data_IF_897487091484
#
_entry.id   IF_897487091484
#
_cell.length_a   1.000
_cell.length_b   1.000
_cell.length_c   1.000
_cell.angle_alpha   90.00
_cell.angle_beta   90.00
_cell.angle_gamma   90.00
#
_symmetry.space_group_name_H-M   'P 1'
#
loop_
_entity.id
_entity.type
_entity.pdbx_description
1 polymer ?
#
# COMPACT_ATOMS: atom_id res chain seq x y z
N UNK A 1 2.72 -11.95 -25.15
CA UNK A 1 2.09 -12.10 -23.50
C UNK A 1 0.63 -11.37 -23.67
N UNK A 2 0.10 -11.54 -23.26
CA UNK A 2 -1.80 -11.07 -22.85
C UNK A 2 -1.80 -10.97 -21.28
N UNK A 3 -1.80 -9.97 -21.28
CA UNK A 3 -2.64 -9.14 -19.73
C UNK A 3 -4.36 -9.68 -19.58
N UNK A 4 -4.33 -10.98 -18.93
CA UNK A 4 -5.48 -10.68 -18.56
C UNK A 4 -6.58 -10.47 -17.01
N UNK A 5 -5.57 -10.01 -16.33
CA UNK A 5 -6.52 -9.33 -15.10
C UNK A 5 -5.20 -8.08 -14.68
N UNK A 6 -5.45 -6.77 -13.92
CA UNK A 6 -4.99 -5.95 -13.61
C UNK A 6 -5.28 -5.76 -11.78
N UNK A 7 -4.21 -5.88 -11.55
CA UNK A 7 -4.89 -5.62 -9.79
C UNK A 7 -3.83 -4.15 -9.18
N UNK A 8 -4.55 -3.35 -8.33
CA UNK A 8 -4.05 -2.39 -7.62
C UNK A 8 -4.26 -2.80 -5.68
N UNK A 9 -3.60 -2.38 -5.15
CA UNK A 9 -3.24 -2.44 -3.99
C UNK A 9 -2.82 -1.05 -2.90
N UNK A 10 -3.63 -0.41 -3.32
CA UNK A 10 -3.61 1.22 -2.83
C UNK A 10 -2.97 1.49 -1.35
N UNK A 11 -3.02 0.32 -0.55
CA UNK A 11 -2.70 -0.17 0.72
C UNK A 11 -1.95 -1.02 0.60
N UNK A 12 -0.59 -0.91 0.95
CA UNK A 12 -0.33 -2.33 1.55
C UNK A 12 -0.27 -3.21 2.90
N UNK A 13 -0.72 -4.41 2.06
CA UNK A 13 -1.00 -5.38 3.00
C UNK A 13 -2.39 -5.74 3.03
N UNK A 14 -3.02 -5.00 2.62
CA UNK A 14 -4.99 -5.16 1.93
C UNK A 14 -5.17 -5.97 1.39
N UNK A 15 -6.21 -6.19 0.81
CA UNK A 15 -7.05 -6.81 -0.39
C UNK A 15 -6.57 -5.97 -1.18
N UNK A 16 -6.61 -6.29 -2.67
CA UNK A 16 -6.30 -6.02 -3.63
C UNK A 16 -7.64 -5.64 -4.30
N UNK A 17 -7.82 -4.15 -5.28
CA UNK A 17 -8.81 -4.04 -6.21
C UNK A 17 -8.35 -4.33 -7.60
N UNK A 18 -9.64 -5.54 -8.38
CA UNK A 18 -9.67 -5.85 -9.36
C UNK A 18 -10.02 -4.21 -10.63
N UNK A 19 -8.65 -3.96 -11.62
CA UNK A 19 -9.14 -2.46 -12.38
C UNK A 19 -8.93 -3.01 -14.10
N UNK A 20 -9.69 -2.31 -14.58
CA UNK A 20 -10.06 -2.24 -16.50
C UNK A 20 -8.37 -1.54 -17.12
N UNK A 21 -7.68 -0.83 -16.21
CA UNK A 21 -6.77 0.16 -16.72
C UNK A 21 -6.42 0.60 -15.79
N UNK A 22 -5.23 0.91 -15.94
CA UNK A 22 -3.74 1.62 -15.10
C UNK A 22 -2.99 2.15 -15.92
N UNK A 23 -2.65 3.57 -14.97
CA UNK A 23 -1.24 4.36 -15.21
C UNK A 23 -0.14 3.77 -14.95
N UNK A 24 1.05 3.63 -15.54
CA UNK A 24 2.42 3.27 -14.85
C UNK A 24 3.32 4.39 -14.91
N UNK A 25 3.65 4.79 -13.39
CA UNK A 25 4.78 5.34 -12.94
C UNK A 25 6.09 4.74 -13.11
N UNK A 26 6.90 5.97 -13.15
CA UNK A 26 8.41 5.15 -13.28
C UNK A 26 8.45 4.09 -11.67
N UNK A 27 7.67 4.11 -10.56
CA UNK A 27 7.30 3.23 -9.42
C UNK A 27 6.60 2.62 -8.80
N UNK A 28 5.76 2.09 -10.26
CA UNK A 28 4.82 1.41 -10.65
C UNK A 28 3.17 1.89 -10.95
N UNK A 29 2.07 1.39 -10.72
CA UNK A 29 0.70 1.75 -10.64
C UNK A 29 0.39 2.95 -10.10
N UNK A 30 0.07 3.89 -10.84
CA UNK A 30 -0.90 5.04 -9.75
C UNK A 30 -1.53 4.61 -8.71
N UNK A 31 -1.17 5.13 -7.37
CA UNK A 31 -2.06 5.22 -6.60
C UNK A 31 -1.50 3.20 -5.59
N UNK A 32 -0.88 2.77 -6.63
CA UNK A 32 -0.68 1.69 -6.03
C UNK A 32 0.52 1.36 -4.66
N UNK A 33 0.20 0.81 -3.85
CA UNK A 33 1.02 0.47 -2.45
C UNK A 33 1.43 1.85 -1.68
N UNK A 34 1.35 3.31 -2.09
CA UNK A 34 1.31 5.04 -1.70
C UNK A 34 0.74 4.87 0.07
N UNK A 35 -0.06 3.73 0.37
CA UNK A 35 -0.24 3.84 1.47
C UNK A 35 0.17 2.60 2.21
N UNK A 36 0.88 2.38 3.94
CA UNK A 36 0.77 1.17 4.61
C UNK A 36 0.57 1.67 5.99
N UNK A 37 0.52 0.17 6.81
CA UNK A 37 0.16 0.45 8.63
C UNK A 37 1.80 0.00 8.73
N UNK A 38 1.46 1.01 10.09
CA UNK A 38 2.65 0.92 11.19
C UNK A 38 2.32 0.76 12.91
N UNK A 39 2.74 0.19 13.42
CA UNK A 39 2.41 0.43 14.72
C UNK A 39 2.70 1.54 15.87
N UNK A 40 2.26 1.65 16.82
CA UNK A 40 3.16 3.00 17.29
C UNK A 40 4.26 3.26 17.71
N UNK A 41 4.92 2.27 17.24
CA UNK A 41 6.16 2.63 17.53
C UNK A 41 7.18 2.81 15.90
N UNK A 42 6.40 3.11 15.42
CA UNK A 42 6.63 2.93 13.73
C UNK A 42 6.95 1.62 13.23
N UNK A 43 6.80 0.90 13.61
CA UNK A 43 7.14 -0.87 12.93
C UNK A 43 6.47 -1.21 11.92
N UNK A 44 6.52 -1.39 10.94
CA UNK A 44 6.00 -1.85 10.16
C UNK A 44 4.91 -3.01 9.69
N UNK A 45 3.83 -3.11 9.78
CA UNK A 45 2.81 -3.80 9.91
C UNK A 45 2.48 -4.88 8.75
N UNK A 46 2.44 -5.99 8.50
CA UNK A 46 2.25 -6.95 7.22
C UNK A 46 1.09 -7.77 7.37
N UNK A 47 0.07 -8.21 6.53
CA UNK A 47 -0.79 -9.34 6.57
C UNK A 47 -0.14 -10.43 7.11
N UNK A 48 0.88 -11.06 7.17
CA UNK A 48 1.57 -12.36 7.96
C UNK A 48 1.70 -11.95 9.43
N UNK A 49 1.61 -10.76 10.10
CA UNK A 49 1.65 -10.61 11.25
C UNK A 49 0.17 -10.38 11.97
N UNK A 50 -0.39 -9.32 10.74
CA UNK A 50 -2.00 -9.01 11.08
C UNK A 50 -2.69 -9.58 10.03
N UNK A 51 -3.44 -10.91 10.07
CA UNK A 51 -3.94 -11.70 8.84
C UNK A 51 -5.19 -10.55 8.65
N UNK A 52 -5.89 -9.98 9.90
CA UNK A 52 -7.13 -9.11 9.93
C UNK A 52 -6.90 -8.26 8.47
N UNK A 53 -5.77 -7.68 8.30
CA UNK A 53 -5.94 -6.64 7.14
C UNK A 53 -6.26 -7.42 6.01
N UNK A 54 -6.23 -8.35 5.62
CA UNK A 54 -6.68 -9.07 4.43
C UNK A 54 -8.53 -8.90 4.16
N UNK A 55 -9.16 -8.75 5.84
CA UNK A 55 -10.48 -7.88 5.85
C UNK A 55 -10.84 -6.61 5.17
N UNK A 56 -9.69 -5.89 5.00
CA UNK A 56 -9.62 -4.72 4.19
C UNK A 56 -9.46 -4.42 2.70
N UNK A 57 -10.33 -3.60 2.21
CA UNK A 57 -9.59 -3.32 0.77
C UNK A 57 -9.60 -1.65 1.04
N UNK A 58 -8.85 -1.22 -0.39
CA UNK A 58 -8.64 0.24 -0.35
C UNK A 58 -8.87 0.33 -1.64
N UNK A 59 -9.89 1.34 -2.30
CA UNK A 59 -10.23 2.09 -3.00
C UNK A 59 -9.41 3.32 -3.44
N UNK A 60 -9.17 3.92 -4.90
CA UNK A 60 -8.97 4.92 -5.27
C UNK A 60 -10.37 5.94 -5.46
N UNK A 61 -10.08 7.15 -4.51
CA UNK A 61 -12.00 7.75 -5.07
C UNK A 61 -11.71 8.87 -5.95
N UNK A 62 -10.47 10.13 -6.03
CA UNK A 62 -9.77 10.94 -6.65
C UNK A 62 -8.73 10.97 -6.87
N UNK A 63 -7.76 12.12 -7.21
CA UNK A 63 -6.67 12.39 -7.13
C UNK A 63 -5.65 12.32 -5.86
N UNK A 64 -6.84 12.81 -4.36
CA UNK A 64 -6.35 13.44 -2.94
C UNK A 64 -6.53 12.28 -2.50
N UNK A 65 -7.81 11.03 -3.27
CA UNK A 65 -8.53 10.85 -1.32
C UNK A 65 -8.45 8.93 -1.76
N UNK A 66 -8.49 8.11 -0.96
CA UNK A 66 -9.07 6.77 -1.06
C UNK A 66 -9.85 6.56 0.06
N UNK A 67 -10.75 5.56 -0.57
CA UNK A 67 -11.91 4.74 0.78
C UNK A 67 -11.31 3.54 0.81
N UNK A 68 -11.50 3.42 2.05
CA UNK A 68 -11.13 2.11 2.65
C UNK A 68 -12.42 0.90 3.16
N UNK A 69 -12.44 0.24 2.94
CA UNK A 69 -13.84 -0.71 3.31
C UNK A 69 -13.44 -1.84 4.03
N UNK A 70 -14.33 -2.28 4.70
CA UNK A 70 -14.30 -3.66 5.37
C UNK A 70 -15.11 -4.76 4.96
N UNK A 71 -15.42 -5.87 5.26
CA UNK A 71 -16.15 -6.62 4.91
C UNK A 71 -17.59 -6.57 5.16
N UNK A 72 -17.93 -6.03 5.98
CA UNK A 72 -19.29 -6.09 6.71
C UNK A 72 -19.95 -4.59 5.93
N UNK A 73 -19.26 -4.18 5.19
CA UNK A 73 -19.73 -2.90 4.38
C UNK A 73 -20.05 -1.46 4.97
N UNK A 74 -18.63 -1.54 5.97
CA UNK A 74 -18.53 -0.10 6.66
C UNK A 74 -17.20 0.31 5.93
N UNK A 75 -17.16 1.40 5.96
CA UNK A 75 -15.87 2.44 4.46
C UNK A 75 -15.38 3.69 5.59
N UNK A 76 -14.40 4.15 5.56
CA UNK A 76 -14.32 5.80 5.60
C UNK A 76 -13.41 6.00 4.76
N UNK A 77 -13.24 7.51 4.24
CA UNK A 77 -12.43 8.49 3.87
C UNK A 77 -11.76 8.51 4.24
N UNK A 78 -9.99 8.57 3.15
CA UNK A 78 -9.03 9.21 3.63
C UNK A 78 -8.37 9.86 2.52
N UNK A 79 -8.14 11.10 3.38
CA UNK A 79 -7.79 12.21 2.94
C UNK A 79 -6.13 12.23 2.59
N UNK A 80 -5.28 12.57 1.55
CA UNK A 80 -4.09 12.21 1.54
C UNK A 80 -3.33 12.96 2.77
N UNK A 81 -2.37 13.21 4.01
CA UNK A 81 -2.13 14.30 4.48
C UNK A 81 -1.10 14.93 4.41
N UNK A 82 -1.48 16.06 3.10
CA UNK A 82 -0.45 16.89 2.54
C UNK A 82 -0.39 18.21 3.56
N UNK A 83 1.41 18.00 3.29
CA UNK A 83 1.76 19.07 4.55
C UNK A 83 1.73 18.79 6.06
N UNK A 84 1.15 17.60 6.26
CA UNK A 84 1.65 16.91 7.64
C UNK A 84 3.06 16.32 7.88
N UNK A 85 3.73 16.74 8.84
CA UNK A 85 4.44 16.41 9.34
C UNK A 85 4.97 15.03 9.20
N UNK A 86 6.05 14.83 8.62
CA UNK A 86 5.76 13.17 8.66
C UNK A 86 6.75 12.60 9.28
N UNK A 87 6.74 11.13 9.78
CA UNK A 87 7.20 10.24 11.11
C UNK A 87 7.96 9.13 10.56
N UNK A 88 8.63 8.72 11.60
CA UNK A 88 9.79 7.51 11.68
C UNK A 88 8.96 6.37 11.09
N UNK A 89 9.19 5.40 10.08
CA UNK A 89 8.85 4.15 9.34
C UNK A 89 9.45 2.95 9.66
N UNK A 90 9.75 1.76 9.70
CA UNK A 90 10.69 0.96 9.46
C UNK A 90 10.20 0.01 8.12
N UNK A 91 9.50 0.90 7.15
CA UNK A 91 9.89 0.41 6.14
C UNK A 91 11.22 0.46 5.09
N UNK A 92 11.74 -0.66 4.64
CA UNK A 92 12.76 -0.20 4.22
C UNK A 92 13.30 0.60 2.97
N UNK A 93 14.24 0.89 3.54
CA UNK A 93 14.73 2.47 2.72
C UNK A 93 13.94 3.59 2.43
N UNK A 94 12.76 3.61 2.92
CA UNK A 94 11.71 4.72 3.10
C UNK A 94 11.96 5.83 4.39
N UNK A 95 12.36 5.01 5.52
CA UNK A 95 12.87 6.09 6.45
C UNK A 95 11.54 6.84 7.16
N UNK A 96 10.62 8.19 6.19
CA UNK A 96 9.75 8.94 7.22
C UNK A 96 8.55 8.77 5.95
N UNK A 97 7.06 8.39 6.53
CA UNK A 97 6.26 9.01 5.80
C UNK A 97 4.99 9.68 6.64
N UNK A 98 3.93 10.46 6.04
CA UNK A 98 2.99 11.25 6.27
C UNK A 98 2.09 10.87 7.22
N UNK A 99 1.43 10.61 8.50
CA UNK A 99 0.39 10.18 8.85
C UNK A 99 -0.95 10.20 8.40
N UNK A 100 -1.56 9.67 8.17
CA UNK A 100 -3.76 9.58 8.55
C UNK A 100 -3.93 10.33 9.56
N UNK A 101 -4.94 10.94 9.49
CA UNK A 101 -6.15 10.93 10.57
C UNK A 101 -6.19 10.04 11.49
N UNK A 102 -6.15 10.64 12.23
CA UNK A 102 -6.09 9.79 14.07
C UNK A 102 -7.79 8.89 13.73
N UNK A 103 -9.14 9.49 12.96
CA UNK A 103 -10.00 8.84 13.34
C UNK A 103 -9.97 7.74 12.19
N UNK A 104 -9.14 8.00 11.20
CA UNK A 104 -8.80 6.56 10.30
C UNK A 104 -7.95 5.00 10.97
N UNK A 105 -7.08 5.58 11.88
CA UNK A 105 -6.43 5.24 12.81
C UNK A 105 -7.39 4.13 13.52
N UNK A 106 -8.22 4.84 14.06
CA UNK A 106 -9.04 4.40 15.01
C UNK A 106 -9.85 3.32 14.32
N UNK A 107 -10.42 3.29 13.08
CA UNK A 107 -11.51 2.99 12.17
C UNK A 107 -10.74 1.64 11.86
N UNK A 108 -9.95 1.68 11.40
CA UNK A 108 -9.05 0.35 11.35
C UNK A 108 -8.53 -0.33 12.36
N UNK A 109 -8.01 -0.02 14.14
CA UNK A 109 -7.85 -0.39 14.87
C UNK A 109 -8.89 -1.19 15.17
N UNK A 110 -10.54 -0.71 15.35
CA UNK A 110 -11.68 -1.11 15.59
C UNK A 110 -11.92 -2.97 14.95
N UNK A 111 -11.21 -2.68 13.41
CA UNK A 111 -11.22 -3.86 12.66
C UNK A 111 -10.45 -4.65 12.72
N UNK A 112 -9.05 -4.49 13.33
CA UNK A 112 -8.13 -5.44 13.48
C UNK A 112 -8.02 -5.72 14.55
N UNK A 113 -8.46 -5.28 15.75
CA UNK A 113 -7.90 -5.49 17.13
C UNK A 113 -6.86 -5.00 17.62
N UNK A 114 -6.55 -3.93 17.40
CA UNK A 114 -4.75 -3.73 17.62
C UNK A 114 -4.84 -2.21 17.25
N UNK A 115 -4.01 -1.77 17.70
CA UNK A 115 -3.72 0.02 17.38
C UNK A 115 -2.82 0.04 16.12
N UNK A 116 -3.23 0.73 15.16
CA UNK A 116 -2.12 0.82 13.74
C UNK A 116 -2.20 2.12 13.67
N UNK A 117 -1.32 2.53 12.93
CA UNK A 117 -1.20 4.02 12.12
C UNK A 117 -1.36 3.80 10.36
N UNK A 118 -2.17 4.55 9.37
CA UNK A 118 -2.25 4.19 8.10
C UNK A 118 -0.92 5.29 8.07
N UNK A 119 -0.10 5.19 6.83
CA UNK A 119 0.77 6.30 6.48
C UNK A 119 0.72 6.10 4.83
N UNK A 120 1.24 8.02 4.58
CA UNK A 120 1.29 7.81 3.14
C UNK A 120 3.03 7.96 2.75
N UNK A 121 3.17 7.54 1.33
CA UNK A 121 4.31 8.11 0.94
C UNK A 121 4.55 9.13 -0.17
N UNK A 122 4.70 10.37 0.54
CA UNK A 122 4.47 11.42 -0.10
C UNK A 122 5.26 11.47 -1.70
N UNK A 123 7.04 11.08 -1.40
CA UNK A 123 7.71 10.85 -2.12
C UNK A 123 8.24 9.90 -2.72
N UNK A 124 6.99 9.09 -4.13
CA UNK A 124 7.77 7.70 -4.16
C UNK A 124 9.51 7.69 -4.84
N UNK A 125 9.93 8.67 -4.80
CA UNK A 125 11.10 8.93 -5.63
C UNK A 125 12.88 8.50 -4.77
N UNK A 126 11.97 8.64 -3.30
CA UNK A 126 13.00 8.76 -2.42
C UNK A 126 13.19 7.50 -2.15
N UNK A 127 12.23 6.47 -2.20
CA UNK A 127 12.89 4.71 -1.97
C UNK A 127 13.28 4.10 -3.29
N UNK A 128 14.46 3.76 -3.30
CA UNK A 128 15.18 2.83 -4.79
C UNK A 128 14.47 1.43 -4.72
N UNK A 129 14.94 0.82 -5.96
CA UNK A 129 15.02 -0.64 -5.89
C UNK A 129 15.99 -1.75 -5.35
N UNK A 130 15.89 -2.25 -5.23
CA UNK A 130 17.10 -3.19 -4.39
C UNK A 130 17.85 -3.59 -5.45
N UNK A 131 19.35 -3.34 -5.26
CA UNK A 131 19.86 -3.75 -6.29
C UNK A 131 20.18 -5.32 -6.16
N UNK A 132 19.64 -6.48 -5.26
CA UNK A 132 18.85 -7.61 -4.62
C UNK A 132 17.92 -8.18 -5.99
N UNK A 133 17.28 -7.13 -6.20
CA UNK A 133 16.30 -7.18 -6.72
C UNK A 133 16.42 -6.46 -8.50
N UNK A 134 17.55 -6.16 -9.01
CA UNK A 134 18.38 -6.47 -10.08
C UNK A 134 18.29 -4.00 -10.03
N UNK A 135 18.16 -3.32 -9.09
CA UNK A 135 17.68 -1.82 -8.91
C UNK A 135 18.72 -1.40 -9.54
N UNK A 136 18.53 -0.81 -10.78
CA UNK A 136 19.21 0.34 -11.11
C UNK A 136 19.56 1.91 -10.48
N UNK A 137 20.50 2.30 -11.26
CA UNK A 137 20.41 3.66 -10.47
C UNK A 137 19.22 4.91 -10.72
N UNK A 138 18.63 5.66 -10.02
CA UNK A 138 16.97 6.16 -10.94
C UNK A 138 15.96 5.25 -10.73
N UNK A 139 15.97 3.94 -10.50
CA UNK A 139 14.91 3.22 -9.92
C UNK A 139 14.39 3.55 -9.24
N UNK A 140 12.95 3.70 -8.86
CA UNK A 140 12.20 4.18 -7.78
C UNK A 140 10.97 3.12 -7.18
N UNK A 141 10.63 3.19 -6.36
CA UNK A 141 9.73 2.18 -5.77
C UNK A 141 8.49 3.05 -4.72
N UNK A 142 7.49 2.57 -5.05
CA UNK A 142 6.04 2.75 -4.11
C UNK A 142 6.69 1.95 -3.00
N UNK A 143 5.71 1.66 -2.07
CA UNK A 143 6.34 0.43 -0.63
C UNK A 143 5.56 -0.62 -1.23
N UNK A 144 5.99 -0.77 -2.54
CA UNK A 144 5.78 -1.98 -2.93
C UNK A 144 7.23 -3.22 -2.12
N UNK A 145 7.66 -4.63 -2.42
CA UNK A 145 8.66 -5.16 -2.18
C UNK A 145 9.74 -5.20 -2.77
N UNK A 146 9.73 -5.80 -4.31
CA UNK A 146 10.79 -6.50 -4.86
C UNK A 146 11.11 -5.65 -5.85
N UNK A 147 9.92 -4.67 -6.67
CA UNK A 147 10.13 -3.83 -7.99
C UNK A 147 8.59 -3.21 -8.11
N UNK A 148 8.36 -2.11 -9.14
CA UNK A 148 7.22 -1.81 -9.71
C UNK A 148 6.12 -2.03 -9.88
N UNK A 149 6.40 -3.34 -11.02
CA UNK A 149 5.08 -4.08 -11.16
C UNK A 149 5.66 -5.79 -10.79
N UNK A 150 4.87 -6.41 -10.77
CA UNK A 150 4.50 -7.56 -10.51
C UNK A 150 4.43 -8.60 -11.24
N UNK A 151 4.73 -9.06 -11.93
CA UNK A 151 3.84 -9.98 -13.39
C UNK A 151 3.77 -11.56 -12.76
N UNK A 152 2.68 -11.98 -12.91
CA UNK A 152 2.60 -13.48 -12.88
C UNK A 152 1.74 -14.03 -13.94
N UNK A 153 1.72 -15.28 -14.00
CA UNK A 153 0.81 -16.16 -15.04
C UNK A 153 -0.38 -16.33 -14.45
N UNK A 154 -1.37 -17.44 -15.08
CA UNK A 154 -2.59 -17.61 -14.59
C UNK A 154 -1.79 -19.55 -13.83
N UNK A 155 -1.00 -19.71 -14.65
CA UNK A 155 -0.66 -21.05 -14.52
C UNK A 155 0.52 -21.17 -13.28
N UNK A 156 1.34 -19.95 -13.19
CA UNK A 156 1.38 -19.62 -11.60
C UNK A 156 0.70 -19.94 -10.43
N UNK A 157 -0.46 -19.31 -10.64
CA UNK A 157 -1.13 -18.69 -9.68
C UNK A 157 -2.24 -19.70 -10.03
N UNK A 158 -2.42 -20.40 -10.49
CA UNK A 158 -3.46 -21.72 -10.17
C UNK A 158 -2.50 -22.99 -8.95
N UNK A 159 -1.29 -22.43 -8.79
CA UNK A 159 -0.60 -23.63 -7.86
C UNK A 159 -0.63 -23.20 -6.70
N UNK A 160 -0.84 -22.03 -6.11
CA UNK A 160 -1.07 -21.25 -4.81
C UNK A 160 -2.60 -22.23 -4.19
N UNK A 161 -1.78 -22.84 -2.92
CA UNK A 161 -3.27 -23.80 -2.52
C UNK A 161 -3.46 -22.97 -1.73
#
# INVERSE_FOLDING_TARGET
MRITELWIHPVKSLAGEQVQQVEVEPWGPAGDRRWALVDEAGEKVTAREEPGLLGLRASQVDEDTIRIHDRDGGSILVDTPLGVPPVPVSHSRQGFAAPADEDVNWWIADRVGRPLRLVWQEDPTVRRVSGAHGGLEGDTLSLADAGPLLLTSESSLARLQ
#
